data_IF_302779169798
#
_entry.id   IF_302779169798
#
_cell.length_a   1.000
_cell.length_b   1.000
_cell.length_c   1.000
_cell.angle_alpha   90.00
_cell.angle_beta   90.00
_cell.angle_gamma   90.00
#
_symmetry.space_group_name_H-M   'P 1'
#
loop_
_entity.id
_entity.type
_entity.pdbx_description
1 polymer ?
#
# COMPACT_ATOMS: atom_id res chain seq x y z
N UNK A 1 23.64 -34.04 -65.28
CA UNK A 1 23.26 -33.08 -64.72
C UNK A 1 22.74 -33.25 -63.58
N UNK A 2 23.33 -33.46 -61.86
CA UNK A 2 22.39 -33.60 -60.95
C UNK A 2 22.53 -32.77 -59.65
N UNK A 3 21.31 -32.31 -59.41
CA UNK A 3 21.07 -31.53 -58.43
C UNK A 3 20.76 -31.69 -56.65
N UNK A 4 21.85 -31.54 -56.25
CA UNK A 4 22.20 -32.16 -54.78
C UNK A 4 20.68 -31.40 -53.86
N UNK A 5 20.79 -32.48 -52.96
CA UNK A 5 19.69 -31.98 -51.95
C UNK A 5 19.97 -30.93 -51.14
N UNK A 6 19.71 -29.87 -50.64
CA UNK A 6 19.52 -28.83 -49.71
C UNK A 6 19.51 -29.95 -48.06
N UNK A 7 20.70 -30.16 -47.26
CA UNK A 7 20.48 -30.52 -45.93
C UNK A 7 19.66 -29.58 -44.91
N UNK A 8 18.45 -29.46 -44.61
CA UNK A 8 18.25 -28.97 -43.71
C UNK A 8 18.47 -29.04 -42.03
N UNK A 9 19.52 -28.73 -41.77
CA UNK A 9 20.03 -29.11 -40.92
C UNK A 9 19.23 -28.42 -39.43
N UNK A 10 18.25 -28.92 -38.68
CA UNK A 10 17.86 -28.47 -37.77
C UNK A 10 18.20 -28.24 -36.47
N UNK A 11 19.16 -27.29 -36.51
CA UNK A 11 19.23 -26.25 -35.63
C UNK A 11 18.43 -26.74 -33.84
N UNK A 12 18.65 -27.48 -33.24
CA UNK A 12 17.96 -27.81 -32.09
C UNK A 12 18.43 -27.29 -31.14
N UNK A 13 18.62 -25.64 -31.37
CA UNK A 13 19.34 -24.48 -30.31
C UNK A 13 17.95 -24.21 -29.78
N UNK A 14 17.16 -24.48 -28.81
CA UNK A 14 15.98 -24.24 -28.17
C UNK A 14 17.12 -22.40 -27.64
N UNK A 15 16.43 -21.49 -27.54
CA UNK A 15 16.91 -20.77 -27.26
C UNK A 15 17.02 -20.65 -25.57
N UNK A 16 18.35 -20.74 -24.97
CA UNK A 16 18.70 -20.48 -23.87
C UNK A 16 17.97 -19.65 -22.82
N UNK A 17 16.75 -19.46 -22.83
CA UNK A 17 16.24 -18.24 -22.08
C UNK A 17 16.93 -18.50 -20.37
N UNK A 18 18.23 -17.64 -20.08
CA UNK A 18 18.59 -17.63 -19.07
C UNK A 18 17.77 -16.49 -17.94
N UNK A 19 16.85 -16.64 -16.61
CA UNK A 19 15.74 -15.71 -16.28
C UNK A 19 16.78 -14.74 -15.43
N UNK A 20 16.97 -13.78 -16.33
CA UNK A 20 17.76 -12.76 -15.24
C UNK A 20 16.69 -12.47 -14.11
N UNK A 21 17.21 -12.06 -12.88
CA UNK A 21 16.56 -11.61 -11.42
C UNK A 21 15.24 -11.35 -12.23
N UNK A 22 13.93 -11.56 -11.09
CA UNK A 22 12.54 -11.34 -11.24
C UNK A 22 11.92 -10.13 -11.13
N UNK A 23 12.52 -8.65 -11.74
CA UNK A 23 12.23 -8.09 -12.59
C UNK A 23 12.31 -8.79 -14.16
N UNK A 24 12.62 -9.42 -14.56
CA UNK A 24 12.80 -9.74 -16.10
C UNK A 24 11.80 -9.86 -16.59
N UNK A 25 10.89 -11.06 -16.16
CA UNK A 25 9.58 -11.56 -16.47
C UNK A 25 8.45 -10.71 -16.72
N UNK A 26 8.41 -9.68 -16.32
CA UNK A 26 7.23 -8.53 -16.33
C UNK A 26 7.91 -7.98 -17.46
N UNK A 27 9.19 -7.73 -17.50
CA UNK A 27 8.92 -6.28 -19.09
C UNK A 27 8.93 -7.32 -20.36
N UNK A 28 9.87 -8.65 -19.80
CA UNK A 28 9.82 -9.41 -21.08
C UNK A 28 7.94 -9.54 -21.78
N UNK A 29 7.26 -9.48 -20.52
CA UNK A 29 5.85 -9.84 -21.06
C UNK A 29 5.38 -8.83 -21.93
N UNK A 30 5.34 -7.59 -20.88
CA UNK A 30 5.28 -6.22 -21.96
C UNK A 30 5.96 -6.38 -23.11
N UNK A 31 7.11 -6.71 -23.40
CA UNK A 31 8.14 -6.88 -24.70
C UNK A 31 7.02 -7.77 -25.97
N UNK A 32 6.37 -8.82 -25.01
CA UNK A 32 5.99 -10.17 -25.63
C UNK A 32 4.53 -9.15 -26.10
N UNK A 33 3.60 -8.80 -25.48
CA UNK A 33 2.55 -8.02 -25.46
C UNK A 33 2.50 -6.85 -26.73
N UNK A 34 3.25 -5.88 -26.14
CA UNK A 34 3.71 -5.08 -27.34
C UNK A 34 3.70 -5.60 -29.08
N UNK A 35 4.39 -6.72 -28.94
CA UNK A 35 5.60 -7.05 -30.02
C UNK A 35 3.91 -8.09 -30.77
N UNK A 36 2.96 -8.49 -30.38
CA UNK A 36 1.99 -9.59 -30.60
C UNK A 36 0.51 -8.47 -30.57
N UNK A 37 0.56 -7.48 -30.49
CA UNK A 37 -0.25 -6.34 -30.93
C UNK A 37 -0.06 -5.65 -31.49
N UNK A 38 1.38 -5.31 -32.52
CA UNK A 38 1.47 -4.66 -33.54
C UNK A 38 1.50 -5.86 -34.91
N UNK A 39 1.07 -7.27 -34.60
CA UNK A 39 1.06 -7.69 -35.75
C UNK A 39 -0.75 -7.95 -36.06
N UNK A 40 -0.84 -7.68 -37.00
CA UNK A 40 -2.34 -7.78 -37.55
C UNK A 40 -2.58 -9.33 -37.35
N UNK A 41 -3.98 -9.45 -36.36
CA UNK A 41 -4.82 -10.95 -36.48
C UNK A 41 -4.60 -11.52 -35.07
N UNK A 42 -3.27 -11.33 -34.85
CA UNK A 42 -3.27 -11.50 -33.19
C UNK A 42 -4.66 -11.34 -31.83
N UNK A 43 -4.78 -10.51 -32.67
CA UNK A 43 -6.14 -9.96 -31.04
C UNK A 43 -6.94 -10.83 -30.11
N UNK A 44 -6.94 -12.10 -30.60
CA UNK A 44 -7.65 -12.84 -29.78
C UNK A 44 -6.92 -13.54 -28.70
N UNK A 45 -5.86 -13.94 -29.44
CA UNK A 45 -4.30 -14.18 -28.17
C UNK A 45 -3.58 -13.43 -27.66
N UNK A 46 -3.79 -11.46 -28.03
CA UNK A 46 -3.28 -10.61 -27.46
C UNK A 46 -4.40 -10.63 -25.94
N UNK A 47 -5.42 -10.51 -26.26
CA UNK A 47 -6.98 -10.72 -25.30
C UNK A 47 -6.66 -11.72 -24.08
N UNK A 48 -6.61 -12.84 -24.96
CA UNK A 48 -6.32 -14.50 -23.81
C UNK A 48 -4.93 -13.86 -22.93
N UNK A 49 -3.96 -13.57 -23.25
CA UNK A 49 -2.38 -12.75 -22.35
C UNK A 49 -3.55 -12.08 -21.69
N UNK A 50 -3.67 -10.76 -21.80
CA UNK A 50 -3.72 -9.74 -21.36
C UNK A 50 -5.12 -10.47 -20.20
N UNK A 51 -5.95 -11.15 -20.58
CA UNK A 51 -7.30 -11.73 -19.36
C UNK A 51 -6.40 -12.83 -18.60
N UNK A 52 -5.24 -13.32 -18.64
CA UNK A 52 -4.35 -14.53 -18.21
C UNK A 52 -3.95 -13.41 -17.40
N UNK A 53 -3.12 -12.35 -17.68
CA UNK A 53 -2.35 -11.68 -16.75
C UNK A 53 -2.72 -10.58 -15.89
N UNK A 54 -4.17 -10.56 -16.08
CA UNK A 54 -5.09 -9.75 -15.17
C UNK A 54 -4.78 -10.95 -13.58
N UNK A 55 -5.26 -12.36 -13.77
CA UNK A 55 -4.82 -12.75 -12.78
C UNK A 55 -3.75 -12.26 -11.43
N UNK A 56 -2.67 -12.70 -12.75
CA UNK A 56 -1.33 -12.76 -11.95
C UNK A 56 -0.93 -11.42 -11.28
N UNK A 57 -1.28 -10.15 -12.41
CA UNK A 57 -1.28 -8.96 -11.69
C UNK A 57 -2.04 -8.86 -10.45
N UNK A 58 -3.19 -9.12 -10.49
CA UNK A 58 -4.05 -8.35 -9.22
C UNK A 58 -3.53 -9.78 -8.15
N UNK A 59 -3.43 -10.97 -7.98
CA UNK A 59 -3.30 -11.46 -6.86
C UNK A 59 -2.69 -11.34 -5.73
N UNK A 60 -2.27 -9.96 -5.55
CA UNK A 60 -1.09 -9.57 -4.33
C UNK A 60 -2.24 -8.19 -3.10
N UNK A 61 -2.50 -8.90 -2.56
CA UNK A 61 -3.65 -7.98 -1.62
C UNK A 61 -2.46 -6.63 -1.23
N UNK A 62 -1.70 -6.64 -1.43
CA UNK A 62 -0.73 -5.69 -1.15
C UNK A 62 -0.06 -4.61 -1.82
N UNK A 63 -0.76 -3.71 -2.33
CA UNK A 63 0.04 -2.79 -3.23
C UNK A 63 0.57 -1.53 -2.22
N UNK A 64 1.96 -1.41 -2.62
CA UNK A 64 3.15 -0.78 -2.12
C UNK A 64 4.48 -0.97 -2.69
N UNK A 65 4.91 0.62 -2.02
CA UNK A 65 6.19 0.60 -3.11
C UNK A 65 6.52 0.27 -4.24
N UNK A 66 7.47 -0.94 -4.67
CA UNK A 66 7.68 -1.14 -5.80
C UNK A 66 6.66 -1.87 -6.48
N UNK A 67 6.07 -2.83 -6.09
CA UNK A 67 5.39 -3.62 -6.37
C UNK A 67 4.17 -2.21 -7.40
N UNK A 68 3.65 -1.61 -6.52
CA UNK A 68 2.54 -0.40 -6.99
C UNK A 68 3.28 0.36 -8.10
N UNK A 69 4.83 0.67 -8.37
CA UNK A 69 5.32 1.26 -9.59
C UNK A 69 5.24 0.39 -10.10
N UNK A 70 5.50 -1.01 -10.21
CA UNK A 70 5.73 -1.98 -11.53
C UNK A 70 4.06 -1.89 -12.37
N UNK A 71 3.10 -2.00 -11.29
CA UNK A 71 1.52 -2.17 -11.96
C UNK A 71 1.63 -1.07 -12.81
N UNK A 72 1.74 0.34 -12.05
CA UNK A 72 1.67 1.74 -12.97
C UNK A 72 2.37 1.62 -14.01
N UNK A 73 3.54 1.25 -14.60
CA UNK A 73 4.18 1.20 -15.33
C UNK A 73 3.37 0.21 -16.37
N UNK A 74 3.32 -0.87 -15.95
CA UNK A 74 1.98 -1.87 -16.86
C UNK A 74 1.13 -1.43 -17.17
N UNK A 75 0.29 -0.51 -16.25
CA UNK A 75 -0.78 -0.23 -17.31
C UNK A 75 -0.54 1.22 -18.17
N UNK A 76 0.87 1.82 -18.23
CA UNK A 76 1.30 2.62 -18.73
C UNK A 76 1.19 2.43 -20.07
N UNK A 77 2.59 1.29 -20.58
CA UNK A 77 2.71 0.39 -21.32
C UNK A 77 1.50 -0.42 -22.16
N UNK A 78 0.48 -0.62 -21.72
CA UNK A 78 -0.33 -0.89 -21.70
C UNK A 78 -1.81 -0.05 -22.79
N UNK A 79 -1.83 1.00 -22.04
CA UNK A 79 -2.32 2.49 -22.48
C UNK A 79 -1.96 2.76 -23.88
N UNK A 80 -0.45 2.83 -23.72
CA UNK A 80 0.74 3.09 -25.03
C UNK A 80 0.51 2.43 -26.34
N UNK A 81 0.05 1.06 -26.02
CA UNK A 81 0.05 0.30 -26.88
C UNK A 81 -1.76 0.15 -27.62
N UNK A 82 -2.67 0.74 -26.59
CA UNK A 82 -3.66 0.79 -27.19
C UNK A 82 -4.05 2.28 -27.81
N UNK A 83 -3.20 3.41 -27.59
CA UNK A 83 -2.83 4.02 -28.45
C UNK A 83 -2.16 4.16 -29.92
N UNK A 84 -1.29 2.84 -29.65
CA UNK A 84 -1.08 2.77 -31.28
C UNK A 84 -1.58 2.27 -32.06
N UNK A 85 -2.53 1.20 -31.57
CA UNK A 85 -3.40 -0.02 -32.50
C UNK A 85 -4.87 0.90 -32.61
N UNK A 86 -5.20 0.53 -34.17
CA UNK A 86 -6.76 0.64 -34.22
C UNK A 86 -7.76 -0.36 -34.28
N UNK A 87 -6.94 -1.49 -33.68
CA UNK A 87 -7.41 -2.83 -33.64
C UNK A 87 -8.53 -2.65 -32.48
N UNK A 88 -9.82 -2.32 -32.49
CA UNK A 88 -10.90 -2.33 -31.79
C UNK A 88 -11.21 -3.62 -30.54
N UNK A 89 -11.14 -4.60 -30.88
CA UNK A 89 -11.17 -6.46 -30.72
C UNK A 89 -10.32 -5.94 -29.27
N UNK A 90 -9.35 -5.45 -28.68
CA UNK A 90 -8.34 -6.22 -27.61
C UNK A 90 -8.72 -4.77 -26.80
N UNK A 91 -9.25 -3.79 -26.81
CA UNK A 91 -9.35 -2.69 -26.22
C UNK A 91 -9.90 -3.09 -24.97
N UNK A 92 -11.81 -4.16 -24.90
CA UNK A 92 -12.17 -4.30 -23.88
C UNK A 92 -11.12 -4.94 -22.51
N UNK A 93 -10.48 -6.37 -22.92
CA UNK A 93 -10.15 -6.92 -22.08
C UNK A 93 -8.81 -6.09 -21.61
N UNK A 94 -7.96 -5.01 -22.35
CA UNK A 94 -7.10 -4.39 -21.76
C UNK A 94 -7.66 -3.53 -21.04
N UNK A 95 -8.90 -2.74 -21.40
CA UNK A 95 -9.23 -1.63 -20.66
C UNK A 95 -9.86 -2.32 -18.97
N UNK A 96 -10.56 -3.49 -19.03
CA UNK A 96 -10.39 -4.14 -18.11
C UNK A 96 -9.65 -4.31 -17.04
N UNK A 97 -8.33 -4.86 -17.17
CA UNK A 97 -7.25 -4.88 -16.52
C UNK A 97 -6.91 -3.74 -15.84
N UNK A 98 -6.70 -2.17 -16.80
CA UNK A 98 -6.57 -0.69 -16.34
C UNK A 98 -7.86 -1.05 -15.16
N UNK A 99 -8.83 -1.08 -15.30
CA UNK A 99 -10.04 0.10 -14.32
C UNK A 99 -9.63 -1.20 -13.08
N UNK A 100 -9.14 -2.58 -13.13
CA UNK A 100 -9.38 -3.37 -12.10
C UNK A 100 -8.02 -3.08 -11.05
N UNK A 101 -7.20 -3.13 -12.27
CA UNK A 101 -5.85 -2.84 -11.27
C UNK A 101 -5.93 -1.32 -10.21
N UNK A 102 -6.78 -0.30 -10.95
CA UNK A 102 -6.69 1.30 -10.49
C UNK A 102 -7.83 0.89 -9.29
N UNK A 103 -9.09 0.29 -9.37
CA UNK A 103 -9.90 0.27 -8.40
C UNK A 103 -9.03 -0.41 -7.12
N UNK A 104 -8.32 -1.27 -7.91
CA UNK A 104 -7.61 -2.31 -6.46
C UNK A 104 -6.97 -1.40 -5.90
N UNK A 105 -5.79 -0.39 -6.25
CA UNK A 105 -5.23 0.92 -5.83
C UNK A 105 -6.13 1.62 -5.18
N UNK A 106 -6.79 2.12 -5.72
CA UNK A 106 -8.52 3.37 -4.98
C UNK A 106 -8.46 2.21 -3.35
N UNK A 107 -9.07 0.75 -3.69
CA UNK A 107 -9.51 0.26 -2.25
C UNK A 107 -8.12 0.64 -1.25
N UNK A 108 -7.26 -0.28 -1.66
CA UNK A 108 -5.52 -0.26 -0.44
C UNK A 108 -5.83 1.31 -0.06
N UNK A 109 -5.78 2.57 -0.69
CA UNK A 109 -5.73 3.31 0.00
C UNK A 109 -6.43 4.04 1.01
N UNK A 110 -7.77 3.50 0.19
CA UNK A 110 -9.27 4.06 0.75
C UNK A 110 -8.90 3.12 2.35
N UNK A 111 -8.79 1.72 2.24
CA UNK A 111 -8.48 1.03 3.65
C UNK A 111 -7.56 1.36 4.71
N UNK A 112 -6.26 1.88 3.80
CA UNK A 112 -5.34 2.55 4.70
C UNK A 112 -5.27 3.80 5.43
N UNK A 113 -6.02 4.51 4.73
CA UNK A 113 -6.61 5.71 5.84
C UNK A 113 -6.74 5.57 7.45
N UNK A 114 -6.42 6.38 7.39
CA UNK A 114 -6.16 6.45 8.99
C UNK A 114 -7.36 6.81 10.03
N UNK A 115 -8.25 6.60 10.70
CA UNK A 115 -9.50 6.39 11.36
C UNK A 115 -9.33 7.34 12.78
N UNK A 116 -9.55 8.55 12.45
CA UNK A 116 -9.66 9.60 13.82
C UNK A 116 -10.30 8.71 15.01
N UNK A 117 -9.82 8.06 16.04
CA UNK A 117 -10.40 7.33 16.88
C UNK A 117 -10.90 8.24 18.24
N UNK A 118 -11.89 8.46 18.53
CA UNK A 118 -12.51 9.05 20.31
C UNK A 118 -11.34 8.89 21.15
N UNK A 119 -10.93 9.97 22.02
CA UNK A 119 -10.52 9.90 23.28
C UNK A 119 -9.15 9.70 22.81
N UNK A 120 -8.35 8.82 23.88
CA UNK A 120 -6.75 8.09 24.04
C UNK A 120 -6.78 7.11 23.20
N UNK A 121 -7.43 6.41 22.70
CA UNK A 121 -7.61 4.90 21.75
C UNK A 121 -6.75 5.17 20.97
N UNK A 122 -5.85 3.94 20.72
CA UNK A 122 -5.05 3.34 19.81
C UNK A 122 -4.93 2.50 18.84
N UNK A 123 -3.84 2.18 18.04
CA UNK A 123 -4.03 0.89 17.20
C UNK A 123 -3.12 -0.18 18.03
N UNK A 124 -4.20 -1.16 18.39
CA UNK A 124 -2.97 -2.52 18.77
C UNK A 124 -2.11 -3.33 18.07
N UNK A 125 -0.74 -3.18 18.55
CA UNK A 125 -0.07 -4.21 18.23
C UNK A 125 -0.24 -5.89 17.92
N UNK A 126 -0.11 -5.99 16.49
CA UNK A 126 -0.33 -7.53 16.83
C UNK A 126 0.93 -8.23 17.48
N UNK A 127 0.76 -9.23 17.93
CA UNK A 127 1.81 -10.14 18.78
C UNK A 127 1.48 -11.44 17.83
N UNK A 128 2.91 -12.10 18.01
CA UNK A 128 2.87 -13.31 17.48
C UNK A 128 3.62 -14.22 18.08
N UNK A 129 3.81 -14.26 19.74
CA UNK A 129 3.99 -14.74 20.34
C UNK A 129 2.93 -15.39 20.94
N UNK A 130 2.10 -16.83 20.84
CA UNK A 130 1.43 -17.60 21.19
C UNK A 130 1.03 -17.61 23.07
N UNK A 131 2.28 -17.51 23.31
CA UNK A 131 2.54 -17.29 24.84
C UNK A 131 1.97 -15.85 25.34
N UNK A 132 1.77 -14.90 24.84
CA UNK A 132 1.83 -13.76 24.95
C UNK A 132 -0.06 -13.22 24.65
N UNK A 133 -0.77 -14.24 24.28
CA UNK A 133 -1.76 -13.78 23.35
C UNK A 133 -3.69 -13.88 24.51
N UNK A 134 -2.73 -15.12 25.11
CA UNK A 134 -4.10 -14.96 26.34
C UNK A 134 -4.26 -14.53 27.67
N UNK A 135 -2.76 -14.63 28.21
CA UNK A 135 -3.15 -14.39 29.95
C UNK A 135 -1.53 -13.42 29.78
N UNK A 136 -0.65 -13.02 28.89
CA UNK A 136 0.51 -11.99 29.23
C UNK A 136 0.73 -10.48 29.19
N UNK A 137 1.65 -10.17 29.58
CA UNK A 137 1.14 -8.23 29.50
C UNK A 137 1.00 -7.92 28.11
N UNK A 138 1.29 -8.26 26.99
CA UNK A 138 0.89 -7.89 25.81
C UNK A 138 -0.97 -8.00 25.62
N UNK A 139 -1.59 -8.73 26.76
CA UNK A 139 -3.05 -8.32 26.74
C UNK A 139 -3.11 -7.28 27.43
N UNK A 140 -2.32 -7.06 28.84
CA UNK A 140 -2.67 -5.43 29.40
C UNK A 140 -2.27 -4.47 28.30
N UNK A 141 -1.21 -4.52 27.79
CA UNK A 141 -0.86 -3.63 26.56
C UNK A 141 -1.84 -3.40 25.71
N UNK A 142 -2.62 -4.51 25.23
CA UNK A 142 -3.63 -4.45 23.88
C UNK A 142 -4.66 -3.16 24.72
N UNK A 143 -5.15 -3.66 25.81
CA UNK A 143 -6.19 -3.07 26.75
C UNK A 143 -5.91 -1.90 26.68
N UNK A 144 -4.63 -1.37 27.59
CA UNK A 144 -4.74 -0.07 27.75
C UNK A 144 -4.55 0.40 26.56
N UNK A 145 -3.94 0.70 25.30
CA UNK A 145 -3.87 0.79 23.88
C UNK A 145 -5.22 1.16 23.42
N UNK A 146 -6.24 0.12 23.50
CA UNK A 146 -7.79 0.38 23.14
C UNK A 146 -8.43 0.88 23.87
N UNK A 147 -8.16 1.56 25.52
CA UNK A 147 -8.92 2.03 25.76
C UNK A 147 -8.66 3.47 25.69
N UNK A 148 -9.67 4.15 25.75
CA UNK A 148 -10.49 6.03 25.23
C UNK A 148 -9.89 6.66 26.32
N UNK A 149 -9.65 6.39 27.36
CA UNK A 149 -9.61 7.38 28.88
C UNK A 149 -8.24 7.25 29.27
N UNK A 150 -7.93 6.01 29.77
CA UNK A 150 -6.54 5.73 29.68
C UNK A 150 -5.38 6.46 28.71
N UNK A 151 -4.97 7.17 29.05
CA UNK A 151 -3.37 7.99 28.91
C UNK A 151 -2.30 7.34 29.13
N UNK A 152 -2.20 6.76 30.48
CA UNK A 152 -0.74 6.34 31.01
C UNK A 152 -1.45 5.05 31.18
N UNK A 153 -0.02 3.85 30.61
CA UNK A 153 0.06 2.48 31.41
C UNK A 153 1.15 2.44 31.89
N UNK A 154 0.71 1.66 33.07
CA UNK A 154 2.14 1.19 34.10
C UNK A 154 2.58 -0.44 33.77
N UNK A 155 3.42 -0.82 33.28
CA UNK A 155 3.25 -2.50 33.17
C UNK A 155 4.62 -3.04 34.25
N UNK A 156 4.37 -3.45 35.55
CA UNK A 156 5.16 -4.18 36.34
C UNK A 156 6.04 -5.54 35.48
N UNK A 157 7.32 -5.24 35.15
CA UNK A 157 7.18 -6.42 34.28
C UNK A 157 9.11 -6.93 34.31
N UNK A 158 9.56 -8.01 34.25
CA UNK A 158 10.94 -8.35 34.27
C UNK A 158 11.38 -8.01 32.71
N UNK A 159 12.89 -8.01 32.85
CA UNK A 159 13.69 -7.09 31.60
C UNK A 159 12.97 -7.80 30.31
N UNK A 160 12.96 -9.01 29.73
CA UNK A 160 12.67 -9.97 28.99
C UNK A 160 11.32 -9.25 28.24
N UNK A 161 10.23 -9.04 29.23
CA UNK A 161 8.85 -8.66 28.80
C UNK A 161 8.86 -7.39 29.00
N UNK A 162 9.25 -6.55 29.25
CA UNK A 162 9.83 -4.88 29.21
C UNK A 162 9.96 -4.78 27.73
N UNK A 163 11.98 -5.75 26.90
CA UNK A 163 11.88 -5.35 26.06
C UNK A 163 11.01 -5.60 24.97
N UNK A 164 10.14 -6.78 24.81
CA UNK A 164 8.77 -7.32 23.95
C UNK A 164 7.98 -6.62 24.11
N UNK A 165 7.67 -5.73 24.81
CA UNK A 165 6.40 -4.66 24.98
C UNK A 165 6.87 -3.14 24.35
N UNK A 166 8.36 -3.55 24.89
CA UNK A 166 8.96 -1.61 24.38
C UNK A 166 8.85 -2.40 22.43
N UNK A 167 9.27 -3.48 22.07
CA UNK A 167 9.73 -3.43 20.60
C UNK A 167 8.00 -3.76 19.38
N UNK A 168 7.08 -3.90 20.16
CA UNK A 168 5.96 -3.73 19.89
C UNK A 168 5.03 -2.17 19.82
N UNK A 169 5.78 -1.31 20.64
CA UNK A 169 5.28 -0.01 21.07
C UNK A 169 6.47 0.84 19.48
N UNK A 170 5.25 1.62 18.31
CA UNK A 170 5.76 2.82 18.03
C UNK A 170 6.59 3.91 18.47
N UNK A 171 7.01 4.31 18.98
CA UNK A 171 7.95 5.68 19.39
C UNK A 171 7.32 6.84 19.07
N UNK A 172 6.97 7.00 17.42
CA UNK A 172 6.11 8.12 17.65
C UNK A 172 4.92 8.35 18.05
N UNK A 173 4.05 7.19 18.48
CA UNK A 173 3.04 7.01 19.03
C UNK A 173 2.83 7.13 20.38
N UNK A 174 3.93 6.39 21.05
CA UNK A 174 4.29 6.95 22.56
C UNK A 174 5.18 7.17 23.16
N UNK A 175 5.18 7.77 24.29
CA UNK A 175 6.62 8.05 25.13
C UNK A 175 6.23 6.83 25.93
N UNK A 176 7.85 6.28 26.24
CA UNK A 176 8.06 5.21 27.06
C UNK A 176 9.25 5.49 27.95
N UNK A 177 9.33 5.32 29.45
CA UNK A 177 10.50 5.13 30.50
C UNK A 177 9.98 3.78 31.11
N UNK A 178 11.36 3.67 31.87
CA UNK A 178 11.07 2.62 32.73
C UNK A 178 11.46 3.13 33.98
N UNK A 179 10.60 3.10 34.83
CA UNK A 179 10.66 3.21 36.31
C UNK A 179 11.07 2.39 36.91
N UNK A 180 12.36 2.81 37.96
CA UNK A 180 13.16 1.78 38.40
C UNK A 180 13.07 1.45 40.23
N UNK A 181 12.01 2.43 40.46
CA UNK A 181 12.27 2.22 41.79
C UNK A 181 11.83 1.36 42.42
N UNK A 182 11.11 0.26 42.06
CA UNK A 182 10.90 -0.95 42.59
C UNK A 182 11.27 -2.17 41.51
N UNK A 183 11.50 -3.56 42.40
CA UNK A 183 11.66 -4.78 41.46
C UNK A 183 10.17 -5.74 41.26
N UNK A 184 9.76 -6.30 40.39
CA UNK A 184 10.21 -5.51 39.00
C UNK A 184 10.33 -4.41 38.56
N UNK A 185 11.26 -3.95 37.34
CA UNK A 185 10.90 -2.18 37.12
C UNK A 185 9.79 -2.59 36.61
N UNK A 186 9.23 -1.26 35.96
CA UNK A 186 8.02 -0.91 35.38
C UNK A 186 8.37 -0.07 34.45
N UNK A 187 7.57 -0.64 33.23
CA UNK A 187 7.60 0.03 31.96
C UNK A 187 5.95 1.19 31.93
N UNK A 188 6.19 2.44 32.00
CA UNK A 188 5.84 3.61 31.80
C UNK A 188 5.73 4.07 29.90
N UNK A 189 3.54 3.68 29.79
CA UNK A 189 3.86 4.36 28.24
C UNK A 189 2.71 5.20 28.59
N UNK A 190 3.47 6.48 27.95
CA UNK A 190 2.29 7.70 27.59
C UNK A 190 1.56 7.54 26.47
N UNK A 191 0.00 8.00 25.55
CA UNK A 191 0.12 7.85 24.77
C UNK A 191 0.36 9.74 24.57
N UNK A 192 0.03 9.56 23.02
CA UNK A 192 0.44 10.94 22.56
C UNK A 192 -0.78 11.24 21.57
N UNK A 193 -1.16 12.06 22.11
CA UNK A 193 -1.91 13.29 20.60
C UNK A 193 -1.66 13.22 19.41
N UNK A 194 -0.58 13.10 18.92
CA UNK A 194 -0.19 13.49 17.53
C UNK A 194 -0.37 12.28 16.82
N UNK A 195 -1.35 11.19 17.54
CA UNK A 195 -0.60 9.82 16.67
C UNK A 195 -1.97 10.10 15.25
N UNK A 196 -2.97 10.15 15.59
CA UNK A 196 -3.93 11.02 14.57
C UNK A 196 -3.01 11.36 13.22
N UNK A 197 -2.79 12.59 13.59
CA UNK A 197 -1.82 13.86 12.60
C UNK A 197 -0.48 13.26 12.35
N UNK A 198 0.26 12.55 13.05
CA UNK A 198 1.07 11.97 12.07
C UNK A 198 0.94 10.71 11.05
N UNK A 199 0.02 10.53 11.18
CA UNK A 199 -0.73 9.09 10.65
C UNK A 199 -1.34 9.85 9.19
N UNK A 200 -2.32 10.35 9.29
CA UNK A 200 -2.68 11.08 8.75
C UNK A 200 -1.86 12.17 7.53
N UNK A 201 -1.12 12.57 8.10
CA UNK A 201 -0.03 13.24 7.14
C UNK A 201 1.33 12.14 6.77
N UNK A 202 1.67 11.29 7.11
CA UNK A 202 1.97 10.25 6.49
C UNK A 202 1.51 9.63 5.44
N UNK A 203 -0.18 9.11 5.43
CA UNK A 203 -0.81 8.93 4.29
C UNK A 203 -0.93 9.76 3.16
N UNK A 204 -1.27 11.03 3.44
CA UNK A 204 -1.43 12.04 2.99
C UNK A 204 -0.54 12.13 1.68
N UNK A 205 1.08 12.64 1.94
CA UNK A 205 2.11 11.81 1.50
C UNK A 205 2.65 11.09 0.32
N UNK A 206 1.84 9.55 1.39
CA UNK A 206 1.83 8.63 0.24
C UNK A 206 0.97 8.67 -1.06
N UNK A 207 -0.48 9.34 -0.60
CA UNK A 207 -0.86 10.05 -1.58
C UNK A 207 -1.16 10.70 -2.77
N UNK A 208 0.05 12.02 -2.48
CA UNK A 208 0.69 12.81 -3.39
C UNK A 208 1.66 12.08 -3.80
N UNK A 209 2.46 11.47 -3.57
CA UNK A 209 3.09 9.98 -4.38
C UNK A 209 2.50 9.47 -5.27
N UNK A 210 1.48 8.55 -5.05
CA UNK A 210 0.51 7.85 -5.90
C UNK A 210 0.09 9.15 -7.43
N UNK A 211 -0.38 10.16 -6.71
CA UNK A 211 -0.59 11.17 -7.45
C UNK A 211 0.09 11.33 -8.75
N UNK A 212 1.28 11.64 -8.30
CA UNK A 212 2.33 11.69 -8.94
C UNK A 212 2.75 10.62 -9.86
N UNK A 213 2.55 9.53 -9.90
CA UNK A 213 2.91 8.34 -10.07
C UNK A 213 1.94 7.93 -11.41
N UNK A 214 0.80 8.05 -11.03
CA UNK A 214 -0.38 8.28 -12.26
C UNK A 214 -0.65 9.32 -13.25
N UNK A 215 0.08 10.24 -12.64
CA UNK A 215 0.59 11.24 -14.02
C UNK A 215 0.22 10.83 -15.54
N UNK A 216 1.56 10.02 -15.29
CA UNK A 216 1.91 9.39 -17.15
C UNK A 216 0.61 8.63 -17.78
N UNK A 217 -0.83 8.36 -16.78
CA UNK A 217 -1.66 7.61 -17.32
C UNK A 217 -2.82 8.97 -17.81
N UNK A 218 -2.52 10.17 -17.46
CA UNK A 218 -3.66 10.87 -17.82
C UNK A 218 -3.45 11.64 -18.95
N UNK A 219 -4.36 11.28 -19.89
CA UNK A 219 -4.16 11.06 -21.39
C UNK A 219 -5.75 11.45 -22.59
N UNK A 220 -5.90 11.66 -23.56
CA UNK A 220 -7.11 11.87 -24.01
C UNK A 220 -8.26 10.30 -24.25
N UNK A 221 -6.83 9.16 -24.59
CA UNK A 221 -7.54 8.05 -24.56
C UNK A 221 -8.00 7.18 -23.52
N UNK A 222 -7.06 7.40 -22.08
CA UNK A 222 -8.30 7.07 -21.06
C UNK A 222 -9.47 7.42 -20.66
N UNK A 223 -9.04 8.91 -20.89
CA UNK A 223 -10.22 9.77 -20.35
C UNK A 223 -11.72 9.53 -21.37
N UNK A 224 -11.40 9.13 -22.45
CA UNK A 224 -12.28 8.60 -23.65
C UNK A 224 -13.06 6.87 -23.43
N UNK A 225 -12.22 6.58 -23.21
CA UNK A 225 -12.06 4.85 -22.56
C UNK A 225 -12.69 4.48 -21.36
N UNK A 226 -12.69 5.60 -20.11
CA UNK A 226 -13.29 5.50 -18.72
C UNK A 226 -14.15 6.38 -18.57
N UNK A 227 -14.30 7.73 -19.71
CA UNK A 227 -15.77 8.48 -19.20
C UNK A 227 -15.63 8.87 -17.99
N UNK A 228 -17.16 8.95 -17.11
CA UNK A 228 -16.96 9.51 -16.10
C UNK A 228 -16.18 8.70 -15.31
N UNK A 229 -15.82 7.28 -15.33
CA UNK A 229 -15.02 6.84 -13.90
C UNK A 229 -13.28 7.16 -14.41
N UNK A 230 -12.83 8.05 -15.26
CA UNK A 230 -11.74 8.66 -15.39
C UNK A 230 -11.29 9.46 -14.12
N UNK A 231 -12.20 10.41 -13.38
CA UNK A 231 -12.10 11.33 -12.62
C UNK A 231 -11.90 10.57 -11.50
N UNK A 232 -12.78 9.30 -11.09
CA UNK A 232 -12.84 8.85 -9.97
C UNK A 232 -11.63 7.64 -9.57
N UNK A 233 -11.00 7.24 -11.15
CA UNK A 233 -10.15 5.77 -10.84
C UNK A 233 -8.68 6.37 -11.33
N UNK A 234 -8.21 7.67 -12.12
CA UNK A 234 -7.23 8.27 -12.70
C UNK A 234 -7.03 9.50 -11.18
N UNK A 235 -7.79 9.92 -11.58
CA UNK A 235 -7.43 11.30 -10.77
C UNK A 235 -7.59 11.26 -9.09
N UNK A 236 -8.46 10.17 -8.81
CA UNK A 236 -8.91 9.55 -7.54
C UNK A 236 -9.37 11.04 -6.88
N UNK A 237 -10.38 11.27 -7.36
CA UNK A 237 -10.80 12.54 -6.87
C UNK A 237 -11.50 12.52 -5.20
N UNK A 238 -12.06 10.86 -5.14
CA UNK A 238 -12.67 10.68 -3.85
C UNK A 238 -11.77 10.38 -2.72
N UNK A 239 -10.41 10.12 -2.83
CA UNK A 239 -9.57 10.34 -2.08
C UNK A 239 -8.63 11.83 -1.69
N UNK A 240 -9.00 12.58 -2.80
CA UNK A 240 -8.64 13.78 -2.04
C UNK A 240 -9.35 14.74 -1.33
N UNK A 241 -10.85 14.54 -2.11
CA UNK A 241 -11.67 15.53 -1.45
C UNK A 241 -11.42 14.88 0.10
N UNK A 242 -11.68 13.74 0.39
CA UNK A 242 -11.43 12.72 1.36
C UNK A 242 -9.69 13.27 2.28
N UNK A 243 -8.58 13.86 1.85
CA UNK A 243 -7.61 14.40 2.62
C UNK A 243 -7.73 15.90 2.97
N UNK A 244 -8.49 16.08 1.86
CA UNK A 244 -8.59 18.28 2.91
C UNK A 244 -9.70 17.94 3.50
N UNK A 245 -11.31 17.20 4.10
CA UNK A 245 -11.76 17.26 5.19
C UNK A 245 -11.44 16.99 6.63
N UNK A 246 -9.85 16.63 6.68
CA UNK A 246 -9.50 16.54 8.52
C UNK A 246 -8.95 17.45 8.99
N UNK A 247 -9.47 18.72 8.65
CA UNK A 247 -8.60 20.34 9.32
C UNK A 247 -9.12 20.43 10.25
N UNK A 248 -10.93 20.06 10.61
CA UNK A 248 -11.70 21.13 11.18
C UNK A 248 -12.30 20.62 12.71
N UNK A 249 -11.43 19.41 12.91
CA UNK A 249 -11.57 19.35 14.55
C UNK A 249 -10.19 19.75 15.55
N UNK A 250 -9.27 20.38 15.39
CA UNK A 250 -8.07 20.46 16.33
C UNK A 250 -8.61 21.91 16.99
N UNK A 251 -9.34 22.27 17.51
CA UNK A 251 -9.84 23.64 18.30
C UNK A 251 -10.54 22.79 19.62
N UNK A 252 -9.80 22.36 20.55
CA UNK A 252 -10.78 22.41 22.03
C UNK A 252 -9.74 21.42 22.86
N UNK A 253 -8.51 21.85 23.14
CA UNK A 253 -7.88 21.51 24.48
C UNK A 253 -7.04 22.84 24.53
N UNK A 254 -7.83 24.28 24.61
CA UNK A 254 -7.07 25.10 25.29
C UNK A 254 -6.32 25.00 27.09
N UNK A 255 -5.05 25.30 26.92
CA UNK A 255 -4.40 24.99 28.42
C UNK A 255 -4.85 25.34 29.39
N UNK A 256 -4.92 24.31 30.50
CA UNK A 256 -5.19 24.76 32.02
C UNK A 256 -4.14 24.81 32.45
N UNK A 257 -4.20 26.70 33.02
CA UNK A 257 -2.93 26.80 33.65
C UNK A 257 -2.50 26.03 34.92
N UNK A 258 -1.39 25.55 35.44
CA UNK A 258 -0.97 25.17 36.34
C UNK A 258 -1.15 26.52 37.81
N UNK A 259 -2.12 25.95 38.27
CA UNK A 259 -1.88 26.74 39.39
C UNK A 259 -0.80 26.93 40.72
N UNK A 260 -0.04 27.29 40.78
CA UNK A 260 0.92 27.44 41.70
C UNK A 260 0.20 27.66 43.37
N UNK A 261 0.59 26.78 44.16
CA UNK A 261 0.06 26.90 45.33
C UNK A 261 1.61 27.15 46.47
N UNK A 262 1.33 28.61 46.66
CA UNK A 262 1.82 29.22 47.56
C UNK A 262 1.69 28.70 49.46
N UNK A 263 2.25 28.31 50.13
CA UNK A 263 2.31 28.68 51.53
C UNK A 263 1.49 28.19 52.83
N UNK A 264 1.84 27.31 53.19
CA UNK A 264 1.23 27.66 54.92
C UNK A 264 2.53 26.94 55.46
N UNK A 265 3.38 27.91 56.08
CA UNK A 265 4.16 27.63 57.61
C UNK A 265 3.33 27.77 58.89
#
# INVERSE_FOLDING_TARGET
MGLTPYDFRETNETPKYSPKGGNSYFEDFLTLVNALITIPGFGEEVNSLISACSFTVLSSSIIQGERLQRRIKFIRSLTRCLESEANHKTIPAALKVVVEVLEQIKTSYEQARPVSRKGWSMPTPTCGELSCSALGPCRALKRFLASPTEQIGRFSCNARDRSHLGSLLDKRLVRRQTDKSRVPHTLVVTKTTNHYDINIKAWRQKLDSLLQDLTPLRGPLLESLLGVRYTELVLMEGLKANSSTGEESATTHALMPISEATMNT
#
